data_IF_066297893398
#
_entry.id   IF_066297893398
#
_cell.length_a   1.000
_cell.length_b   1.000
_cell.length_c   1.000
_cell.angle_alpha   90.00
_cell.angle_beta   90.00
_cell.angle_gamma   90.00
#
_symmetry.space_group_name_H-M   'P 1'
#
loop_
_entity.id
_entity.type
_entity.pdbx_description
1 polymer ?
#
# COMPACT_ATOMS: atom_id res chain seq x y z
N UNK A 1 -9.14 1.92 22.74
CA UNK A 1 -8.86 1.86 20.76
C UNK A 1 -7.58 1.25 20.25
N UNK A 2 -8.07 -0.12 19.78
CA UNK A 2 -6.55 -0.45 19.01
C UNK A 2 -5.80 0.64 18.06
N UNK A 3 -4.97 0.31 18.20
CA UNK A 3 -3.37 1.07 17.63
C UNK A 3 -3.69 1.41 15.79
N UNK A 4 -3.53 1.80 15.73
CA UNK A 4 -3.84 2.34 14.10
C UNK A 4 -2.10 2.77 13.17
N UNK A 5 -1.32 1.61 14.16
CA UNK A 5 -0.06 1.78 13.37
C UNK A 5 0.36 1.20 12.67
N UNK A 6 0.84 1.17 11.32
CA UNK A 6 1.85 0.57 10.81
C UNK A 6 3.24 0.61 11.49
N UNK A 7 4.07 -0.98 11.36
CA UNK A 7 5.42 -1.29 11.79
C UNK A 7 5.88 -1.71 10.16
N UNK A 8 7.48 -1.28 10.28
CA UNK A 8 8.68 -1.50 9.20
C UNK A 8 9.41 -2.04 9.64
N UNK A 9 10.32 -3.14 9.48
CA UNK A 9 11.51 -2.96 10.05
C UNK A 9 12.44 -4.01 9.01
N UNK A 10 13.16 -4.40 9.35
CA UNK A 10 13.74 -5.32 8.61
C UNK A 10 15.17 -6.24 9.34
N UNK A 11 15.37 -7.27 8.86
CA UNK A 11 16.74 -8.42 9.75
C UNK A 11 17.65 -8.22 8.81
N UNK A 12 19.11 -8.46 9.00
CA UNK A 12 20.07 -8.87 7.97
C UNK A 12 21.23 -8.40 9.64
N UNK A 13 22.30 -8.11 8.47
CA UNK A 13 23.55 -8.07 8.81
C UNK A 13 23.33 -5.85 9.72
N UNK A 14 23.97 -5.64 10.63
CA UNK A 14 24.03 -4.50 11.07
C UNK A 14 25.04 -3.55 10.31
N UNK A 15 24.87 -2.64 9.18
CA UNK A 15 25.58 -1.96 8.77
C UNK A 15 24.82 -0.29 9.15
N UNK A 16 25.61 0.43 9.22
CA UNK A 16 25.01 1.95 9.42
C UNK A 16 24.55 2.67 8.31
N UNK A 17 25.05 2.27 7.52
CA UNK A 17 24.31 2.70 5.66
C UNK A 17 22.85 2.09 5.72
N UNK A 18 22.03 1.60 6.11
CA UNK A 18 21.15 0.95 5.61
C UNK A 18 19.78 1.80 6.37
N UNK A 19 19.65 2.80 5.03
CA UNK A 19 18.48 4.06 5.16
C UNK A 19 17.44 3.54 4.16
N UNK A 20 16.09 2.77 4.82
CA UNK A 20 15.15 2.48 3.67
C UNK A 20 14.16 3.32 3.86
N UNK A 21 13.60 3.31 2.58
CA UNK A 21 12.50 4.11 2.33
C UNK A 21 11.24 3.42 2.02
N UNK A 22 9.82 4.09 2.53
CA UNK A 22 8.49 3.48 2.66
C UNK A 22 7.69 4.30 1.84
N UNK A 23 6.89 4.42 0.61
CA UNK A 23 5.69 4.83 -0.37
C UNK A 23 4.56 4.13 0.50
N UNK A 24 3.91 5.01 1.04
CA UNK A 24 2.80 4.76 1.11
C UNK A 24 1.38 5.22 0.47
N UNK A 25 0.66 4.62 -0.37
CA UNK A 25 -0.55 4.96 -0.99
C UNK A 25 -1.99 4.16 -0.55
N UNK A 26 -2.85 5.80 0.41
CA UNK A 26 -4.08 4.90 0.67
C UNK A 26 -4.97 5.55 -0.76
N UNK A 27 -5.33 4.71 -1.14
CA UNK A 27 -6.60 4.83 -2.29
C UNK A 27 -8.19 4.73 -1.78
N UNK A 28 -8.66 5.87 -1.61
CA UNK A 28 -10.21 6.06 -1.20
C UNK A 28 -11.11 5.90 -2.83
N UNK A 29 -11.23 4.86 -2.69
CA UNK A 29 -12.31 4.55 -3.70
C UNK A 29 -13.99 4.89 -3.71
N UNK A 30 -14.32 4.21 -2.43
CA UNK A 30 -16.15 4.62 -1.85
C UNK A 30 -15.82 5.97 -2.01
N UNK A 31 -16.56 6.57 -3.10
CA UNK A 31 -17.08 7.68 -3.07
C UNK A 31 -18.13 8.24 -3.40
N UNK A 32 -19.10 8.75 -2.91
CA UNK A 32 -19.81 9.67 -3.45
C UNK A 32 -21.36 9.17 -4.01
N UNK A 33 -21.85 9.16 -4.38
CA UNK A 33 -23.38 8.71 -5.30
C UNK A 33 -23.93 8.24 -4.89
N UNK A 34 -23.99 7.01 -4.32
CA UNK A 34 -24.40 5.76 -3.95
C UNK A 34 -24.50 5.88 -2.94
N UNK A 35 -24.29 6.54 -1.73
CA UNK A 35 -24.58 6.67 -0.39
C UNK A 35 -26.09 7.16 -0.29
N UNK A 36 -26.76 8.38 -0.72
CA UNK A 36 -28.46 8.86 -0.56
C UNK A 36 -29.10 7.90 -1.04
N UNK A 37 -28.80 7.80 -2.42
CA UNK A 37 -30.21 6.46 -3.06
C UNK A 37 -30.32 5.63 -2.36
N UNK A 38 -29.18 4.91 -1.91
CA UNK A 38 -29.25 3.46 -1.05
C UNK A 38 -30.12 3.43 0.19
N UNK A 39 -29.90 4.52 1.03
CA UNK A 39 -30.48 5.24 1.96
C UNK A 39 -31.88 5.41 2.08
N UNK A 40 -32.80 6.14 0.87
CA UNK A 40 -33.53 6.08 0.25
C UNK A 40 -34.42 5.31 0.51
N UNK A 41 -33.71 3.99 -0.36
CA UNK A 41 -34.48 2.16 -0.45
C UNK A 41 -34.56 1.81 0.67
N UNK A 42 -33.77 1.67 1.40
CA UNK A 42 -33.86 1.12 2.99
C UNK A 42 -35.05 1.35 3.55
N UNK A 43 -35.48 2.48 3.07
CA UNK A 43 -36.92 2.82 4.03
C UNK A 43 -38.16 2.56 3.58
N UNK A 44 -37.97 2.43 2.25
CA UNK A 44 -39.50 1.99 1.17
C UNK A 44 -39.63 0.71 1.43
N UNK A 45 -38.29 -0.31 0.71
CA UNK A 45 -38.24 -1.63 0.33
C UNK A 45 -38.00 -2.98 1.20
N UNK A 46 -38.83 -2.96 2.18
CA UNK A 46 -39.37 -4.52 2.50
C UNK A 46 -39.20 -5.70 2.17
N UNK A 47 -39.52 -5.11 1.27
CA UNK A 47 -40.82 -6.20 0.38
C UNK A 47 -40.60 -6.57 -1.15
N UNK A 48 -39.70 -5.99 -1.46
CA UNK A 48 -39.09 -7.00 -2.71
C UNK A 48 -37.95 -7.27 -2.93
N UNK A 49 -37.49 -8.89 -2.79
CA UNK A 49 -36.52 -9.20 -2.79
C UNK A 49 -35.90 -9.56 -4.05
N UNK A 50 -35.91 -8.40 -4.98
CA UNK A 50 -35.07 -9.11 -6.02
C UNK A 50 -33.73 -8.79 -5.74
N UNK A 51 -32.93 -9.62 -6.86
CA UNK A 51 -31.62 -9.74 -6.75
C UNK A 51 -31.49 -8.72 -7.48
N UNK A 52 -31.15 -7.72 -6.20
CA UNK A 52 -30.30 -6.77 -6.96
C UNK A 52 -28.37 -6.89 -7.45
N UNK A 53 -28.42 -6.29 -8.67
CA UNK A 53 -27.10 -6.02 -8.97
C UNK A 53 -26.30 -5.21 -8.24
N UNK A 54 -25.30 -6.52 -7.60
CA UNK A 54 -24.69 -5.25 -6.69
C UNK A 54 -24.04 -5.36 -7.38
N UNK A 55 -24.08 -3.90 -7.56
CA UNK A 55 -22.68 -3.06 -8.38
C UNK A 55 -21.29 -2.92 -7.29
N UNK A 56 -20.33 -3.65 -7.54
CA UNK A 56 -19.18 -3.93 -6.73
C UNK A 56 -18.95 -2.91 -6.14
N UNK A 57 -19.03 -2.30 -4.92
CA UNK A 57 -18.69 -1.07 -4.65
C UNK A 57 -16.87 -1.13 -4.63
N UNK A 58 -16.30 -0.45 -5.11
CA UNK A 58 -14.81 -0.48 -5.23
C UNK A 58 -14.15 -0.35 -3.67
N UNK A 59 -13.60 -1.50 -3.27
CA UNK A 59 -12.88 -1.32 -2.48
C UNK A 59 -11.79 -0.13 -2.05
N UNK A 60 -11.43 0.27 -0.86
CA UNK A 60 -10.23 1.37 -0.66
C UNK A 60 -9.28 0.26 -0.63
N UNK A 61 -7.55 0.64 -1.08
CA UNK A 61 -6.72 -0.40 -1.47
C UNK A 61 -5.61 0.78 -0.61
N UNK A 62 -5.04 -0.28 -0.10
CA UNK A 62 -3.43 0.34 1.06
C UNK A 62 -2.20 -0.16 -0.01
N UNK A 63 -1.40 0.51 -0.74
CA UNK A 63 -0.50 -0.04 -1.36
C UNK A 63 0.64 0.59 -0.57
N UNK A 64 1.66 -0.52 -0.64
CA UNK A 64 3.02 -0.33 0.58
C UNK A 64 4.08 -0.50 -0.54
N UNK A 65 4.80 0.66 -0.92
CA UNK A 65 6.35 0.29 -1.80
C UNK A 65 7.24 0.29 -0.53
N UNK A 66 8.30 -0.10 -0.32
CA UNK A 66 9.55 -0.80 0.28
C UNK A 66 10.96 -0.65 -0.35
N UNK A 67 11.58 0.25 -0.46
CA UNK A 67 13.18 0.62 -1.05
C UNK A 67 13.99 -0.20 0.13
N UNK A 68 14.35 -1.40 -0.18
CA UNK A 68 15.96 -2.39 0.67
C UNK A 68 17.42 -1.49 0.00
N UNK A 69 17.83 -1.23 0.27
CA UNK A 69 19.25 -0.72 0.39
C UNK A 69 20.04 -1.31 1.19
N UNK A 70 21.40 -1.77 0.18
CA UNK A 70 22.54 -2.83 0.40
C UNK A 70 21.32 -4.26 0.42
N UNK A 71 20.94 -4.79 -0.46
CA UNK A 71 19.98 -5.68 -0.21
C UNK A 71 20.66 -6.91 -0.03
N UNK A 72 21.70 -7.33 -0.27
CA UNK A 72 22.57 -7.87 0.02
C UNK A 72 23.17 -8.25 1.48
N UNK A 73 23.17 -7.24 2.38
CA UNK A 73 23.08 -7.55 3.98
C UNK A 73 21.75 -7.59 4.01
N UNK A 74 20.87 -7.75 4.10
CA UNK A 74 19.29 -7.56 4.67
C UNK A 74 18.62 -9.46 4.20
N UNK A 75 18.41 -9.70 5.03
CA UNK A 75 17.87 -11.53 5.31
C UNK A 75 16.11 -11.66 5.08
N UNK A 76 15.67 -9.87 5.68
CA UNK A 76 14.07 -10.49 5.47
C UNK A 76 13.54 -8.71 5.62
N UNK A 77 12.70 -8.75 5.45
CA UNK A 77 11.76 -7.32 5.03
C UNK A 77 10.32 -7.68 5.72
N UNK A 78 10.02 -7.06 6.44
CA UNK A 78 8.51 -7.37 7.51
C UNK A 78 7.87 -5.59 7.41
N UNK A 79 6.40 -5.92 7.62
CA UNK A 79 5.26 -5.04 7.48
C UNK A 79 4.72 -5.37 8.17
N UNK A 80 4.16 -4.84 9.40
CA UNK A 80 3.10 -5.17 10.15
C UNK A 80 1.56 -4.16 10.06
N UNK A 81 0.62 -4.73 9.79
CA UNK A 81 -0.66 -3.98 9.34
C UNK A 81 -1.71 -3.85 10.50
N UNK A 82 -2.00 -2.99 11.15
CA UNK A 82 -2.76 -3.02 12.43
C UNK A 82 -4.63 -3.62 12.21
N UNK A 83 -4.60 -4.71 11.21
CA UNK A 83 -5.86 -5.57 10.82
C UNK A 83 -5.21 -6.87 10.30
N UNK A 84 -6.25 -8.13 10.82
CA UNK A 84 -5.91 -8.91 9.57
C UNK A 84 -6.10 -9.17 8.13
N UNK A 85 -5.31 -9.93 7.30
CA UNK A 85 -5.28 -9.65 5.59
C UNK A 85 -5.10 -11.22 5.59
N UNK A 86 -5.96 -11.59 4.74
CA UNK A 86 -5.90 -12.69 3.91
C UNK A 86 -4.74 -12.75 2.81
N UNK A 87 -4.54 -13.76 2.17
CA UNK A 87 -3.42 -14.02 0.92
C UNK A 87 -4.34 -13.39 -0.35
N UNK A 88 -5.26 -13.70 -0.13
CA UNK A 88 -6.54 -13.39 -1.49
C UNK A 88 -6.44 -11.55 -1.53
N UNK A 89 -6.10 -11.00 -0.46
CA UNK A 89 -6.17 -9.77 -0.52
C UNK A 89 -5.04 -8.56 -0.66
N UNK A 90 -3.98 -9.85 -1.08
CA UNK A 90 -2.65 -8.76 -1.52
C UNK A 90 -2.22 -9.30 -3.03
N UNK A 91 -1.60 -8.22 -3.74
CA UNK A 91 -1.38 -7.96 -5.23
C UNK A 91 -0.03 -7.73 -5.01
N UNK A 92 0.85 -8.81 -5.87
CA UNK A 92 1.64 -7.51 -6.58
C UNK A 92 1.64 -6.33 -7.85
N UNK A 93 2.30 -5.47 -7.23
CA UNK A 93 2.03 -4.50 -7.99
C UNK A 93 3.50 -4.59 -9.23
N UNK A 94 3.90 -5.38 -9.11
CA UNK A 94 4.94 -5.01 -9.50
C UNK A 94 5.23 -5.26 -11.58
N UNK A 95 4.13 -6.20 -11.79
CA UNK A 95 4.34 -5.90 -13.15
C UNK A 95 3.72 -4.57 -13.82
N UNK A 96 2.97 -3.60 -13.34
CA UNK A 96 2.29 -2.46 -13.43
C UNK A 96 3.86 -1.73 -13.92
N UNK A 97 5.03 -1.56 -13.07
CA UNK A 97 6.06 -0.75 -13.15
C UNK A 97 6.82 -1.33 -14.81
N UNK A 98 6.36 -2.05 -15.63
CA UNK A 98 6.84 -2.26 -17.07
C UNK A 98 6.35 -1.34 -18.12
N UNK A 99 5.08 -0.24 -17.34
CA UNK A 99 4.88 0.80 -18.24
C UNK A 99 5.99 2.13 -17.24
N UNK A 100 6.40 2.95 -18.11
CA UNK A 100 7.63 3.76 -18.25
C UNK A 100 6.53 4.88 -17.22
N UNK A 101 5.46 5.59 -17.94
CA UNK A 101 4.75 6.19 -17.38
C UNK A 101 4.24 5.56 -15.88
N UNK A 102 3.67 4.58 -15.58
CA UNK A 102 3.35 4.35 -14.45
C UNK A 102 4.92 4.34 -13.05
N UNK A 103 5.80 3.75 -13.91
CA UNK A 103 6.99 4.05 -12.72
C UNK A 103 7.68 5.44 -12.86
N UNK A 104 7.59 6.59 -13.73
CA UNK A 104 7.56 7.73 -13.56
C UNK A 104 6.50 8.40 -12.30
N UNK A 105 5.59 8.23 -12.40
CA UNK A 105 4.45 8.81 -12.03
C UNK A 105 4.53 8.14 -10.25
N UNK A 106 4.87 7.19 -9.98
CA UNK A 106 5.19 6.29 -8.90
C UNK A 106 6.49 6.87 -8.22
N UNK A 107 7.35 7.00 -9.36
CA UNK A 107 9.11 7.56 -8.10
C UNK A 107 9.04 9.04 -8.18
N UNK A 108 8.01 9.71 -9.08
CA UNK A 108 8.07 11.24 -9.33
C UNK A 108 9.22 11.42 -10.19
N UNK A 109 10.14 10.51 -10.47
CA UNK A 109 11.31 10.37 -11.55
C UNK A 109 11.50 10.36 -12.83
N UNK A 110 12.17 10.64 -13.55
CA UNK A 110 11.94 10.67 -15.35
C UNK A 110 12.73 9.05 -15.38
N UNK A 111 12.21 8.05 -14.85
CA UNK A 111 13.04 6.90 -15.21
C UNK A 111 12.23 6.06 -16.59
N UNK A 112 13.29 5.34 -16.75
CA UNK A 112 12.79 4.54 -17.86
C UNK A 112 13.02 2.94 -17.67
N UNK A 113 12.29 2.10 -18.19
CA UNK A 113 12.26 0.84 -17.72
C UNK A 113 12.68 -0.02 -18.72
N UNK A 114 13.62 -0.97 -18.32
CA UNK A 114 14.24 -1.97 -19.03
C UNK A 114 13.54 -3.58 -18.61
N UNK A 115 13.18 -4.34 -19.51
CA UNK A 115 13.07 -5.89 -18.73
C UNK A 115 14.26 -6.24 -18.89
N UNK A 116 14.37 -6.99 -17.63
CA UNK A 116 15.09 -8.40 -17.50
C UNK A 116 15.19 -9.18 -18.95
N UNK A 117 16.12 -10.50 -18.63
CA UNK A 117 15.98 -11.35 -19.54
C UNK A 117 14.82 -11.64 -19.42
N UNK A 118 13.92 -12.83 -20.58
CA UNK A 118 13.07 -13.50 -20.63
C UNK A 118 12.58 -14.20 -19.19
N UNK A 119 11.58 -13.74 -18.00
CA UNK A 119 11.15 -14.17 -17.07
C UNK A 119 12.80 -14.02 -16.00
N UNK A 120 13.01 -12.73 -16.21
CA UNK A 120 13.76 -12.26 -14.76
C UNK A 120 12.70 -11.38 -13.88
N UNK A 121 12.65 -12.04 -12.59
CA UNK A 121 11.99 -11.83 -12.15
C UNK A 121 12.07 -10.08 -10.95
N UNK A 122 13.25 -9.18 -12.12
CA UNK A 122 12.80 -8.04 -11.39
C UNK A 122 12.83 -7.31 -12.79
N UNK A 123 12.07 -5.65 -12.81
CA UNK A 123 12.27 -4.66 -13.78
C UNK A 123 13.49 -3.66 -13.66
N UNK A 124 14.46 -3.20 -14.46
CA UNK A 124 15.37 -2.35 -14.06
C UNK A 124 14.81 -1.03 -14.25
N UNK A 125 15.01 -0.27 -13.58
CA UNK A 125 14.31 1.20 -13.49
C UNK A 125 15.82 2.07 -13.92
N UNK A 126 15.75 2.72 -14.51
CA UNK A 126 17.15 4.23 -15.17
C UNK A 126 17.04 4.93 -15.57
N UNK A 127 17.74 6.28 -14.67
CA UNK A 127 17.61 7.22 -15.45
C UNK A 127 19.04 7.84 -15.88
N UNK A 128 18.77 8.49 -16.73
CA UNK A 128 20.30 9.07 -17.31
C UNK A 128 20.96 7.82 -17.95
N UNK A 129 20.21 6.45 -18.02
CA UNK A 129 21.25 5.32 -18.29
C UNK A 129 21.57 4.23 -17.41
N UNK A 130 21.68 5.35 -15.75
CA UNK A 130 22.27 4.63 -14.81
C UNK A 130 21.30 3.93 -14.40
N UNK A 131 21.51 3.03 -13.73
CA UNK A 131 20.31 1.98 -12.45
C UNK A 131 20.25 2.87 -11.71
N UNK A 132 18.58 3.51 -11.31
CA UNK A 132 17.76 3.60 -10.59
C UNK A 132 17.47 3.08 -9.34
N UNK A 133 16.68 1.92 -9.84
CA UNK A 133 16.39 1.34 -8.92
C UNK A 133 15.77 -0.99 -9.59
N UNK A 134 15.89 -1.64 -8.71
CA UNK A 134 15.27 -2.86 -9.55
C UNK A 134 14.03 -3.00 -8.97
N UNK A 135 13.34 -3.46 -9.22
CA UNK A 135 11.66 -3.48 -8.78
C UNK A 135 11.42 -4.96 -9.00
N UNK A 136 11.43 -5.69 -7.52
CA UNK A 136 11.15 -7.09 -7.72
C UNK A 136 9.68 -7.64 -8.23
N UNK A 137 9.82 -8.80 -8.98
CA UNK A 137 8.27 -9.13 -9.21
C UNK A 137 8.18 -10.73 -8.51
N UNK A 138 7.59 -10.94 -7.54
CA UNK A 138 7.12 -12.32 -6.67
C UNK A 138 6.67 -13.25 -7.78
N UNK A 139 7.11 -14.32 -7.43
CA UNK A 139 6.95 -15.31 -7.71
C UNK A 139 4.92 -16.05 -7.48
N UNK A 140 4.21 -16.03 -9.15
CA UNK A 140 2.59 -16.12 -8.83
C UNK A 140 2.39 -17.55 -9.22
N UNK A 141 2.07 -18.37 -7.93
CA UNK A 141 1.22 -19.24 -7.91
C UNK A 141 -0.11 -19.48 -8.98
N UNK A 142 -0.06 -20.75 -9.84
CA UNK A 142 -1.13 -21.11 -10.47
C UNK A 142 -2.44 -20.06 -10.35
N UNK A 143 -2.52 -19.90 -8.91
CA UNK A 143 -4.22 -19.26 -8.53
C UNK A 143 -3.86 -17.70 -8.77
N UNK A 144 -2.70 -17.16 -9.16
CA UNK A 144 -2.70 -15.93 -9.57
C UNK A 144 -2.06 -14.88 -8.11
N UNK A 145 -1.92 -16.01 -6.65
CA UNK A 145 -1.56 -15.18 -5.53
C UNK A 145 0.18 -15.86 -5.31
N UNK A 146 0.94 -14.45 -4.66
CA UNK A 146 2.49 -14.52 -4.11
C UNK A 146 2.87 -15.84 -3.74
N UNK A 147 3.53 -16.74 -3.78
CA UNK A 147 4.19 -17.66 -3.63
C UNK A 147 4.51 -17.44 -1.89
N UNK A 148 3.92 -18.50 -1.30
CA UNK A 148 4.17 -18.06 0.54
C UNK A 148 5.63 -18.59 0.48
N UNK A 149 6.33 -19.02 -0.35
CA UNK A 149 7.82 -18.90 -0.01
C UNK A 149 8.97 -17.59 -0.09
N UNK A 150 8.04 -16.57 -0.59
CA UNK A 150 8.85 -15.41 -0.88
C UNK A 150 7.97 -14.44 -0.22
N UNK A 151 6.77 -14.71 0.11
CA UNK A 151 5.48 -13.50 1.27
C UNK A 151 5.12 -14.65 2.01
N UNK A 152 5.20 -14.54 3.66
CA UNK A 152 5.08 -14.95 4.58
C UNK A 152 3.53 -14.02 5.49
N UNK A 153 2.58 -14.41 5.84
CA UNK A 153 1.70 -13.91 6.28
C UNK A 153 1.49 -14.60 7.61
N UNK A 154 1.70 -13.97 8.62
CA UNK A 154 1.50 -14.11 10.00
C UNK A 154 0.58 -13.47 10.73
N UNK A 155 -0.58 -14.25 11.76
CA UNK A 155 -1.34 -13.33 12.49
C UNK A 155 -0.70 -13.10 13.70
N UNK A 156 -0.73 -11.20 13.86
CA UNK A 156 -0.29 -10.84 15.41
C UNK A 156 -1.14 -10.08 15.71
N UNK A 157 -1.83 -10.88 17.19
CA UNK A 157 -2.50 -9.89 17.79
C UNK A 157 -4.35 -9.77 16.61
N UNK A 158 -4.34 -8.39 16.68
CA UNK A 158 -5.75 -8.22 16.00
C UNK A 158 -5.35 -7.96 14.54
N UNK A 159 -3.95 -7.45 14.46
CA UNK A 159 -3.22 -7.38 13.15
C UNK A 159 -2.48 -9.00 12.39
N UNK A 160 -1.86 -8.33 11.48
CA UNK A 160 -0.63 -9.08 10.06
C UNK A 160 0.76 -8.83 10.39
N UNK A 161 1.43 -9.74 9.69
CA UNK A 161 2.34 -9.31 10.11
C UNK A 161 3.30 -9.96 8.03
N UNK A 162 3.39 -9.28 7.43
CA UNK A 162 3.88 -9.72 6.08
C UNK A 162 5.80 -10.01 5.82
N UNK A 163 6.29 -10.98 5.74
CA UNK A 163 7.41 -11.56 5.20
C UNK A 163 7.54 -11.98 4.18
N UNK A 164 8.54 -10.55 3.61
CA UNK A 164 9.26 -10.71 2.53
C UNK A 164 10.37 -11.54 2.38
N UNK A 165 10.77 -13.06 2.37
CA UNK A 165 11.18 -13.72 2.82
C UNK A 165 12.60 -13.92 2.18
N UNK A 166 13.81 -14.03 3.13
CA UNK A 166 15.44 -14.82 2.72
C UNK A 166 15.21 -15.15 1.40
N UNK A 167 14.06 -15.83 0.67
CA UNK A 167 14.47 -16.77 -0.43
C UNK A 167 13.69 -15.43 -1.56
N UNK A 168 13.22 -14.36 -1.50
CA UNK A 168 13.13 -13.46 -2.07
C UNK A 168 13.60 -12.30 -2.46
N UNK A 169 14.33 -12.28 -1.12
CA UNK A 169 15.65 -11.07 -1.08
C UNK A 169 16.84 -11.72 -1.99
N UNK A 170 17.01 -13.07 -1.83
CA UNK A 170 18.13 -13.35 -2.84
C UNK A 170 18.08 -13.53 -3.90
N UNK A 171 16.41 -14.35 -4.53
CA UNK A 171 16.15 -14.07 -5.85
C UNK A 171 16.46 -12.91 -6.41
N UNK A 172 15.77 -11.79 -5.59
CA UNK A 172 16.12 -10.45 -6.57
C UNK A 172 17.59 -9.80 -6.34
N UNK A 173 18.07 -10.05 -5.28
CA UNK A 173 19.47 -9.82 -5.75
C UNK A 173 20.58 -10.38 -6.35
N UNK A 174 20.54 -11.63 -6.88
CA UNK A 174 20.87 -12.69 -8.10
C UNK A 174 20.59 -11.84 -9.53
N UNK A 175 19.23 -11.67 -9.29
CA UNK A 175 18.98 -10.87 -10.66
C UNK A 175 19.08 -9.45 -11.55
N UNK A 176 19.05 -9.13 -9.93
CA UNK A 176 19.53 -7.12 -9.78
C UNK A 176 20.61 -6.67 -10.23
N UNK A 177 21.69 -7.73 -10.65
CA UNK A 177 23.26 -7.89 -10.44
C UNK A 177 23.94 -6.73 -9.85
N UNK A 178 23.77 -5.60 -10.17
CA UNK A 178 24.38 -4.22 -10.02
C UNK A 178 23.49 -3.47 -9.44
N UNK A 179 22.63 -3.50 -9.03
CA UNK A 179 21.35 -2.71 -8.25
C UNK A 179 21.98 -2.43 -6.64
N UNK A 180 22.20 -1.30 -6.10
CA UNK A 180 22.62 -0.81 -5.00
C UNK A 180 21.24 -1.01 -4.15
N UNK A 181 19.78 -1.19 -4.83
CA UNK A 181 18.63 -0.65 -3.96
C UNK A 181 17.35 -1.63 -4.73
N UNK A 182 16.73 -2.19 -3.48
CA UNK A 182 15.68 -3.41 -4.38
C UNK A 182 14.42 -2.25 -4.31
N UNK A 183 13.26 -2.13 -4.99
CA UNK A 183 11.87 -1.94 -4.97
C UNK A 183 10.85 -3.39 -4.72
N UNK A 184 9.98 -2.84 -3.94
CA UNK A 184 9.22 -4.21 -3.60
C UNK A 184 7.90 -3.47 -3.32
N UNK A 185 6.53 -3.69 -3.77
CA UNK A 185 5.18 -3.09 -3.74
C UNK A 185 4.13 -4.09 -3.75
N UNK A 186 3.48 -4.25 -2.86
CA UNK A 186 2.34 -4.44 -2.34
C UNK A 186 1.32 -4.08 -2.56
N UNK A 187 -0.33 -4.54 -2.99
CA UNK A 187 -1.30 -3.51 -2.76
C UNK A 187 -2.02 -4.68 -1.70
N UNK A 188 -2.59 -3.75 -0.60
CA UNK A 188 -3.78 -4.74 -0.06
C UNK A 188 -4.95 -3.81 -0.04
N UNK A 189 -5.91 -4.82 -0.18
CA UNK A 189 -7.59 -4.65 -0.70
C UNK A 189 -8.13 -4.55 0.71
N UNK A 190 -8.64 -3.26 1.04
CA UNK A 190 -9.20 -2.80 2.50
C UNK A 190 -10.75 -3.04 2.48
N UNK A 191 -11.20 -4.01 2.96
CA UNK A 191 -12.60 -4.39 3.52
C UNK A 191 -13.24 -3.16 4.38
N UNK A 192 -14.10 -2.76 3.73
CA UNK A 192 -14.97 -1.52 4.60
C UNK A 192 -14.48 0.02 5.55
N UNK A 193 -13.69 0.65 4.36
CA UNK A 193 -12.95 1.58 4.06
C UNK A 193 -11.81 1.26 5.33
N UNK A 194 -11.19 0.15 5.90
CA UNK A 194 -10.37 -0.12 6.46
C UNK A 194 -10.14 0.44 7.93
N UNK A 195 -8.92 0.31 8.79
CA UNK A 195 -8.96 0.96 10.16
C UNK A 195 -8.50 2.35 10.39
N UNK A 196 -7.78 3.05 9.00
CA UNK A 196 -7.23 4.06 8.97
C UNK A 196 -8.21 5.14 8.82
N UNK A 197 -9.83 4.50 8.18
CA UNK A 197 -10.60 5.92 8.06
C UNK A 197 -11.63 5.68 9.49
N UNK A 198 -11.94 6.72 9.43
CA UNK A 198 -13.24 7.09 10.46
C UNK A 198 -14.14 8.05 10.55
N UNK A 199 -15.12 7.82 10.07
CA UNK A 199 -16.43 8.94 9.44
C UNK A 199 -17.17 10.08 10.57
N UNK A 200 -17.05 10.85 10.42
CA UNK A 200 -17.45 11.38 11.47
C UNK A 200 -18.89 12.34 11.00
N UNK A 201 -20.28 12.14 11.35
CA UNK A 201 -21.19 13.03 10.76
C UNK A 201 -21.66 14.26 12.39
N UNK A 202 -21.73 14.98 11.46
CA UNK A 202 -22.37 16.40 12.57
C UNK A 202 -23.89 15.65 12.98
N UNK A 203 -23.70 16.09 14.70
CA UNK A 203 -24.66 16.07 14.89
C UNK A 203 -26.02 16.22 15.02
N UNK A 204 -26.06 17.43 14.28
CA UNK A 204 -26.79 18.45 13.81
C UNK A 204 -27.57 18.52 12.69
N UNK A 205 -28.08 17.69 12.23
CA UNK A 205 -28.83 17.02 10.57
C UNK A 205 -30.16 17.79 10.33
N UNK A 206 -30.18 18.42 11.68
CA UNK A 206 -31.81 19.22 11.57
C UNK A 206 -31.30 20.86 10.36
N UNK A 207 -30.31 21.28 10.68
CA UNK A 207 -30.24 22.74 10.01
C UNK A 207 -28.45 22.53 9.40
N UNK A 208 -27.83 21.44 9.32
CA UNK A 208 -26.90 21.66 8.49
C UNK A 208 -27.20 20.63 7.22
N UNK A 209 -27.28 20.71 5.72
CA UNK A 209 -27.01 19.97 4.97
C UNK A 209 -26.70 18.65 5.10
N UNK A 210 -28.08 17.57 5.26
CA UNK A 210 -27.51 16.24 5.79
C UNK A 210 -26.48 15.74 5.04
N UNK A 211 -25.79 16.35 3.94
CA UNK A 211 -24.70 15.83 3.26
C UNK A 211 -23.22 15.51 3.20
N UNK A 212 -22.86 16.66 4.27
CA UNK A 212 -21.59 16.37 4.58
C UNK A 212 -20.76 15.36 5.93
N UNK A 213 -19.77 14.55 5.44
CA UNK A 213 -19.51 13.30 6.26
C UNK A 213 -18.04 13.78 6.21
N UNK A 214 -17.76 13.45 6.92
CA UNK A 214 -16.06 13.88 6.82
C UNK A 214 -15.44 12.40 7.56
N UNK A 215 -14.59 12.20 7.15
CA UNK A 215 -13.54 11.12 6.82
C UNK A 215 -12.59 11.78 7.39
N UNK A 216 -12.04 11.27 8.33
CA UNK A 216 -10.47 11.61 9.37
C UNK A 216 -9.84 10.01 9.21
N UNK A 217 -8.63 10.35 8.11
CA UNK A 217 -7.92 9.42 7.72
C UNK A 217 -6.42 9.31 9.24
N UNK A 218 -6.12 8.67 9.64
CA UNK A 218 -5.30 8.50 10.59
C UNK A 218 -4.60 7.29 10.89
N UNK A 219 -3.15 7.46 9.87
CA UNK A 219 -2.12 6.78 9.44
C UNK A 219 -0.43 6.44 10.53
N UNK A 220 -0.29 6.25 10.82
CA UNK A 220 0.89 6.00 11.84
C UNK A 220 1.81 5.25 11.39
N UNK A 221 2.93 5.51 11.38
CA UNK A 221 4.62 4.22 11.19
C UNK A 221 5.06 4.31 12.56
N UNK A 222 5.28 2.92 13.12
CA UNK A 222 6.26 2.41 13.56
C UNK A 222 5.87 3.47 15.13
N UNK A 223 4.51 3.53 15.33
CA UNK A 223 4.68 4.32 16.47
C UNK A 223 4.53 3.07 17.95
N UNK A 224 5.10 2.53 18.52
CA UNK A 224 5.49 1.79 19.22
C UNK A 224 4.75 1.60 20.17
N UNK A 225 3.88 2.45 21.12
CA UNK A 225 2.54 2.68 22.07
C UNK A 225 1.55 1.66 21.28
N UNK A 226 1.24 1.92 20.27
CA UNK A 226 0.44 1.23 19.31
C UNK A 226 0.04 0.00 18.64
N UNK A 227 1.67 -0.54 19.34
CA UNK A 227 1.88 -1.99 18.58
C UNK A 227 2.15 -3.10 19.34
N UNK A 228 1.85 -4.30 19.13
CA UNK A 228 1.97 -5.33 19.72
C UNK A 228 3.36 -5.53 20.29
N UNK A 229 3.84 -5.99 21.54
CA UNK A 229 5.20 -6.06 22.49
C UNK A 229 5.92 -6.72 21.39
N UNK A 230 5.79 -8.41 20.53
CA UNK A 230 6.50 -8.91 19.79
C UNK A 230 7.33 -8.44 18.19
N UNK A 231 6.22 -7.13 17.91
CA UNK A 231 6.26 -6.00 17.03
C UNK A 231 7.46 -4.77 17.68
N UNK A 232 7.09 -4.45 18.61
CA UNK A 232 8.01 -3.50 19.23
C UNK A 232 9.30 -4.12 19.50
N UNK A 233 9.95 -5.44 20.01
CA UNK A 233 10.76 -6.32 20.10
C UNK A 233 11.47 -6.23 18.84
N UNK A 234 10.71 -6.70 17.57
CA UNK A 234 10.76 -7.04 16.52
C UNK A 234 11.61 -5.67 15.99
N UNK A 235 11.16 -4.43 15.91
CA UNK A 235 11.80 -3.01 15.74
C UNK A 235 12.60 -2.78 16.43
N UNK A 236 12.65 -2.73 17.49
CA UNK A 236 14.35 -2.56 18.71
C UNK A 236 15.22 -3.23 18.10
N UNK A 237 14.83 -4.32 17.54
CA UNK A 237 16.29 -5.44 16.87
C UNK A 237 15.95 -5.16 15.35
N UNK A 238 15.42 -4.33 14.89
CA UNK A 238 15.69 -3.90 13.19
C UNK A 238 17.38 -3.57 13.39
N UNK A 239 17.74 -3.86 11.94
CA UNK A 239 19.52 -3.51 11.79
C UNK A 239 19.09 -2.34 10.89
N UNK A 240 17.94 -1.89 10.34
CA UNK A 240 18.01 -0.56 9.57
C UNK A 240 17.07 0.40 9.88
N UNK A 241 17.74 1.87 9.77
CA UNK A 241 16.64 3.20 9.89
C UNK A 241 15.78 3.24 8.85
N UNK A 242 14.57 3.70 8.98
CA UNK A 242 14.04 4.36 8.04
C UNK A 242 13.86 5.61 7.87
N UNK A 243 14.61 5.90 6.87
CA UNK A 243 14.98 7.12 6.88
C UNK A 243 13.86 8.73 6.09
N UNK A 244 12.91 7.98 5.00
CA UNK A 244 11.89 8.69 4.05
C UNK A 244 10.54 8.10 4.48
N UNK A 245 9.61 8.39 4.45
CA UNK A 245 8.38 8.23 4.53
C UNK A 245 7.35 9.02 3.16
N UNK A 246 6.73 8.65 2.26
CA UNK A 246 6.11 9.45 1.39
C UNK A 246 4.77 8.90 1.63
N UNK A 247 3.44 9.71 2.14
CA UNK A 247 2.30 9.13 1.80
C UNK A 247 1.81 9.91 1.27
N UNK A 248 0.64 9.08 0.51
CA UNK A 248 -0.09 9.75 -0.75
C UNK A 248 -1.56 9.25 -0.21
N UNK A 249 -2.52 10.34 -0.40
CA UNK A 249 -4.06 10.37 -0.61
C UNK A 249 -4.26 10.16 -1.76
N UNK A 250 -4.99 8.91 -1.93
CA UNK A 250 -5.56 9.39 -3.46
C UNK A 250 -7.37 9.35 -3.35
N UNK A 251 -8.21 9.97 -3.48
CA UNK A 251 -9.78 9.99 -3.44
C UNK A 251 -10.33 11.20 -4.68
N UNK A 252 -11.74 10.61 -4.71
CA UNK A 252 -12.12 10.89 -5.75
C UNK A 252 -12.33 12.50 -5.37
N UNK A 253 -12.80 13.15 -7.08
CA UNK A 253 -12.55 14.60 -7.27
C UNK A 253 -13.95 15.39 -6.47
N UNK A 254 -14.67 14.62 -6.01
CA UNK A 254 -16.24 14.83 -5.58
C UNK A 254 -15.43 15.03 -4.02
N UNK A 255 -14.08 14.72 -3.25
CA UNK A 255 -13.99 14.56 -1.98
C UNK A 255 -13.30 15.91 -1.72
N UNK A 256 -13.87 16.55 -1.10
CA UNK A 256 -12.68 18.24 -0.73
C UNK A 256 -11.45 17.69 0.79
N UNK A 257 -10.43 18.32 -0.02
CA UNK A 257 -9.59 17.84 1.51
C UNK A 257 -9.58 18.97 2.20
N UNK A 258 -10.14 19.25 3.90
CA UNK A 258 -10.28 19.68 4.69
C UNK A 258 -8.95 20.41 5.53
N UNK A 259 -8.46 19.26 5.98
CA UNK A 259 -7.21 19.81 6.60
C UNK A 259 -6.22 18.80 6.52
N UNK A 260 -4.74 19.21 6.81
CA UNK A 260 -4.16 18.07 6.94
C UNK A 260 -2.53 18.78 8.11
N UNK A 261 -2.35 17.27 9.07
CA UNK A 261 -1.68 18.20 9.91
C UNK A 261 -0.01 18.07 9.90
N UNK A 262 0.22 17.39 8.75
CA UNK A 262 1.87 17.82 8.08
C UNK A 262 1.63 18.71 6.72
N UNK A 263 2.22 19.81 6.22
CA UNK A 263 2.67 20.36 4.96
C UNK A 263 2.32 19.18 4.10
N UNK A 264 1.29 19.51 3.24
CA UNK A 264 1.20 19.25 1.72
C UNK A 264 2.28 19.60 0.89
N UNK A 265 3.38 18.40 0.59
CA UNK A 265 3.89 18.41 -0.58
C UNK A 265 3.56 19.32 -1.93
N UNK A 266 3.13 18.23 -2.47
CA UNK A 266 1.77 18.52 -3.15
C UNK A 266 0.53 17.96 -3.61
N UNK A 267 -0.20 18.84 -4.30
CA UNK A 267 -1.69 18.30 -4.48
C UNK A 267 -2.15 18.13 -6.05
N UNK A 268 -2.38 17.57 -6.48
CA UNK A 268 -2.70 17.36 -7.93
C UNK A 268 -3.89 16.22 -8.62
N UNK A 269 -4.53 16.51 -9.89
CA UNK A 269 -5.34 15.75 -10.13
C UNK A 269 -4.43 14.30 -10.51
N UNK A 270 -5.08 12.95 -10.99
CA UNK A 270 -4.37 12.12 -11.24
C UNK A 270 -4.98 12.04 -12.75
N UNK A 271 -3.84 11.71 -13.59
CA UNK A 271 -4.44 11.63 -15.48
C UNK A 271 -5.40 9.95 -15.51
N UNK A 272 -6.41 10.24 -15.48
CA UNK A 272 -6.95 9.08 -16.08
C UNK A 272 -6.43 7.95 -17.18
N UNK A 273 -5.89 8.22 -17.83
CA UNK A 273 -4.89 7.63 -18.57
C UNK A 273 -3.74 7.03 -18.70
N UNK A 274 -3.35 7.61 -17.54
CA UNK A 274 -2.26 6.81 -16.54
C UNK A 274 -2.59 5.86 -15.21
N UNK A 275 -3.29 6.34 -14.31
CA UNK A 275 -3.76 5.86 -13.27
C UNK A 275 -4.96 4.81 -13.77
N UNK A 276 -6.10 5.22 -13.93
CA UNK A 276 -7.70 4.36 -14.59
C UNK A 276 -6.85 2.71 -14.69
N UNK A 277 -5.79 2.70 -15.84
CA UNK A 277 -5.62 0.96 -15.67
C UNK A 277 -5.09 0.59 -14.81
N UNK A 278 -4.13 1.92 -13.67
CA UNK A 278 -3.34 1.43 -12.34
C UNK A 278 -4.21 0.67 -11.39
N UNK A 279 -5.51 1.13 -11.48
CA UNK A 279 -6.08 0.95 -9.95
C UNK A 279 -6.89 0.40 -9.88
N UNK A 280 -7.74 -0.06 -11.77
CA UNK A 280 -8.60 -1.06 -12.13
C UNK A 280 -8.18 -2.55 -12.22
N UNK A 281 -6.73 -2.94 -12.20
CA UNK A 281 -6.44 -3.81 -12.68
C UNK A 281 -5.43 -4.50 -10.86
#
# INVERSE_FOLDING_TARGET
MAGKSVAVWTKGEAADAQTHEVHINYWRLEGGEASWLSRMKLHVCKAVRRKSWAKTSKQDMLEIGFWVWAPDKVSEASIYLPFKVERADIFDCADSFKKSEISQAIFNEPVTVTHGADNAPVIIAKIDGEIYTSIFLFEKLASGRISEDELKIENKGEGAQLTITSKAIKSAVAAASESKKLYFRLRISLHSGGPFVSTIRPFDGALQSGYEEIDYIDFRINESRSLPRDVQESLRKSTSKLKKISFLTAAPISLGLSSNDAPLHKMRVLESAVWGGYVNN
#
